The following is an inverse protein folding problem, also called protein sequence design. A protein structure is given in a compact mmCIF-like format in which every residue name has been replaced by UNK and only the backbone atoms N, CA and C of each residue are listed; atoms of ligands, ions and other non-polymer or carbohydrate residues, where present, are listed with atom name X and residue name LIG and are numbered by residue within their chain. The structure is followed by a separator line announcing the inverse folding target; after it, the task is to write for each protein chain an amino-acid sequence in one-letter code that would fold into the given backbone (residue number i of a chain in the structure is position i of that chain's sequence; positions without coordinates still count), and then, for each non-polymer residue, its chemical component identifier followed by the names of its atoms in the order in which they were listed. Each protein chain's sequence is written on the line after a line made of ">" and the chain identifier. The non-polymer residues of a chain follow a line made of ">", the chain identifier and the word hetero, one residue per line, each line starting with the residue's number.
data_IF_695394141989
#
_entry.id   IF_695394141989
#
_cell.length_a   1.000
_cell.length_b   1.000
_cell.length_c   1.000
_cell.angle_alpha   90.00
_cell.angle_beta   90.00
_cell.angle_gamma   90.00
#
_symmetry.space_group_name_H-M   'P 1'
#
loop_
_entity.id
_entity.type
_entity.pdbx_description
1 polymer ?
#
# COMPACT_ATOMS: atom_id res chain seq x y z
N UNK A 1 49.74 -29.09 -9.72
CA UNK A 1 49.87 -28.14 -8.65
C UNK A 1 48.57 -27.51 -8.88
N UNK A 2 47.48 -27.88 -8.01
CA UNK A 2 47.22 -27.11 -6.97
C UNK A 2 46.95 -25.97 -6.67
N UNK A 3 45.75 -25.80 -6.28
CA UNK A 3 45.37 -24.47 -5.38
C UNK A 3 43.82 -23.67 -6.29
N UNK A 4 42.12 -23.53 -6.02
CA UNK A 4 42.06 -23.33 -4.61
C UNK A 4 41.74 -21.83 -4.25
N UNK A 5 40.23 -21.12 -4.49
CA UNK A 5 39.68 -19.79 -3.87
C UNK A 5 39.24 -19.41 -5.12
N UNK A 6 37.68 -19.02 -5.39
CA UNK A 6 36.43 -18.37 -4.35
C UNK A 6 37.08 -16.81 -4.21
N UNK A 7 35.70 -15.96 -4.10
CA UNK A 7 36.08 -14.15 -3.73
C UNK A 7 35.52 -13.92 -4.85
N UNK A 8 34.22 -13.48 -5.07
CA UNK A 8 33.34 -12.34 -4.39
C UNK A 8 33.65 -10.81 -3.99
N UNK A 9 33.10 -10.42 -4.64
CA UNK A 9 33.05 -8.74 -3.59
C UNK A 9 34.02 -7.88 -4.80
N UNK A 10 33.60 -6.74 -5.04
CA UNK A 10 33.44 -5.27 -5.19
C UNK A 10 32.68 -4.89 -6.16
N UNK A 11 31.23 -4.96 -5.66
CA UNK A 11 30.75 -3.58 -5.09
C UNK A 11 31.25 -2.16 -5.02
N UNK A 12 29.87 -2.05 -5.95
CA UNK A 12 29.07 -0.67 -5.89
C UNK A 12 29.87 0.21 -6.44
N UNK A 13 28.89 1.84 -7.13
CA UNK A 13 29.01 2.95 -7.12
C UNK A 13 29.75 2.99 -8.84
N UNK A 14 29.06 2.89 -9.81
CA UNK A 14 28.55 4.10 -10.51
C UNK A 14 26.85 3.95 -11.02
N UNK A 15 26.04 4.63 -10.49
CA UNK A 15 24.79 4.99 -10.40
C UNK A 15 24.64 5.98 -11.76
N UNK A 16 24.05 5.69 -12.74
CA UNK A 16 23.16 6.64 -13.32
C UNK A 16 24.21 7.10 -14.52
N UNK A 17 24.26 6.08 -15.60
CA UNK A 17 24.43 6.17 -16.99
C UNK A 17 24.06 4.87 -17.86
N UNK A 18 23.18 4.06 -17.91
CA UNK A 18 23.11 3.48 -19.02
C UNK A 18 21.79 3.20 -19.09
N UNK A 19 20.68 4.43 -19.35
CA UNK A 19 19.65 4.93 -19.74
C UNK A 19 19.97 4.19 -21.69
N UNK A 20 19.99 2.93 -21.71
CA UNK A 20 19.98 2.59 -23.75
C UNK A 20 19.70 1.44 -23.53
N UNK A 21 19.57 -0.03 -22.96
CA UNK A 21 19.96 -1.18 -23.58
C UNK A 21 18.35 -2.10 -23.89
N UNK A 22 18.23 -1.50 -24.65
CA UNK A 22 16.35 -2.16 -25.37
C UNK A 22 16.94 -3.64 -24.98
N UNK A 23 15.78 -3.98 -24.10
CA UNK A 23 15.73 -5.49 -23.94
C UNK A 23 15.68 -6.34 -25.18
N UNK A 24 16.49 -6.91 -25.61
CA UNK A 24 16.75 -7.74 -27.07
C UNK A 24 16.46 -9.21 -27.00
N UNK A 25 15.29 -9.73 -26.47
CA UNK A 25 15.16 -11.16 -26.18
C UNK A 25 14.98 -11.49 -27.84
N UNK A 26 15.41 -12.57 -28.18
CA UNK A 26 15.72 -12.81 -29.77
C UNK A 26 16.30 -12.15 -30.88
N UNK A 27 16.48 -11.27 -30.60
CA UNK A 27 17.00 -9.90 -31.91
C UNK A 27 15.87 -8.95 -32.09
N UNK A 28 14.88 -8.77 -31.19
CA UNK A 28 13.83 -7.60 -31.73
C UNK A 28 13.62 -7.29 -30.14
N UNK A 29 12.75 -5.59 -30.46
CA UNK A 29 12.78 -5.21 -29.53
C UNK A 29 11.14 -3.88 -29.49
N UNK A 30 10.72 -4.19 -28.43
CA UNK A 30 9.52 -3.43 -28.20
C UNK A 30 8.75 -2.05 -28.48
N UNK A 31 8.05 -1.91 -28.93
CA UNK A 31 7.83 -0.15 -29.18
C UNK A 31 6.44 0.05 -29.48
N UNK A 32 6.39 0.80 -28.58
CA UNK A 32 5.13 2.12 -28.69
C UNK A 32 4.86 3.26 -29.74
N UNK A 33 3.79 3.24 -30.49
CA UNK A 33 3.45 4.10 -31.74
C UNK A 33 2.00 4.88 -31.26
N UNK A 34 1.82 6.38 -32.24
CA UNK A 34 0.55 6.53 -32.50
C UNK A 34 -0.12 6.31 -33.50
N UNK A 35 -1.49 6.49 -33.85
CA UNK A 35 -2.13 5.93 -34.96
C UNK A 35 -1.56 6.09 -36.44
N UNK A 36 -0.55 6.93 -36.27
CA UNK A 36 -0.49 7.62 -38.22
C UNK A 36 0.36 6.95 -38.78
N UNK A 37 1.78 5.81 -37.88
CA UNK A 37 2.73 5.61 -38.47
C UNK A 37 3.02 3.88 -38.58
N UNK A 38 1.39 3.42 -38.26
CA UNK A 38 1.98 1.73 -38.08
C UNK A 38 1.98 0.86 -39.06
N UNK A 39 1.75 1.41 -40.64
CA UNK A 39 2.13 0.79 -41.80
C UNK A 39 3.73 1.11 -42.20
N UNK A 40 4.21 1.98 -41.46
CA UNK A 40 5.80 2.07 -41.64
C UNK A 40 6.22 1.49 -41.03
N UNK A 41 5.97 1.44 -39.85
CA UNK A 41 6.81 0.04 -38.86
C UNK A 41 6.54 -1.15 -39.38
N UNK A 42 5.26 -1.59 -39.91
CA UNK A 42 5.17 -2.87 -40.68
C UNK A 42 6.51 -3.25 -41.71
N UNK A 43 6.19 -2.48 -42.62
CA UNK A 43 6.94 -2.23 -43.37
C UNK A 43 8.38 -2.24 -43.41
N UNK A 44 8.81 -1.68 -42.25
CA UNK A 44 10.29 -2.10 -41.72
C UNK A 44 10.25 -3.35 -40.47
N UNK A 45 9.44 -4.74 -40.77
CA UNK A 45 9.60 -5.76 -40.32
C UNK A 45 9.16 -5.99 -38.76
N UNK A 46 8.50 -4.53 -38.42
CA UNK A 46 7.88 -4.58 -36.98
C UNK A 46 6.44 -5.31 -37.28
N UNK A 47 5.95 -6.34 -36.35
CA UNK A 47 4.91 -6.90 -35.89
C UNK A 47 4.19 -6.58 -34.45
N UNK A 48 2.87 -6.24 -35.63
CA UNK A 48 1.81 -5.50 -34.38
C UNK A 48 1.46 -6.58 -33.63
N UNK A 49 1.18 -6.07 -32.09
CA UNK A 49 1.15 -7.35 -31.12
C UNK A 49 -0.75 -6.96 -31.22
N UNK A 50 -1.54 -8.11 -31.23
CA UNK A 50 -3.23 -7.91 -30.81
C UNK A 50 -3.29 -7.47 -29.42
N UNK A 51 -3.39 -5.83 -29.38
CA UNK A 51 -3.24 -5.03 -28.19
C UNK A 51 -4.17 -4.19 -28.39
N UNK A 52 -5.50 -3.80 -27.73
CA UNK A 52 -6.11 -2.46 -27.65
C UNK A 52 -6.05 -1.41 -27.08
N UNK A 53 -4.73 -0.72 -27.42
CA UNK A 53 -4.83 0.45 -26.52
C UNK A 53 -5.39 1.75 -27.12
N UNK A 54 -6.49 1.65 -27.62
CA UNK A 54 -7.59 2.76 -27.56
C UNK A 54 -6.61 3.99 -29.07
N UNK A 55 -5.43 4.69 -28.63
CA UNK A 55 -4.64 5.75 -29.24
C UNK A 55 -3.62 5.77 -29.60
N UNK A 56 -3.01 3.73 -30.17
CA UNK A 56 -1.95 4.00 -29.86
C UNK A 56 -1.33 2.43 -30.28
N UNK A 57 -0.61 1.83 -30.93
CA UNK A 57 0.11 0.61 -31.01
C UNK A 57 1.23 -0.03 -30.46
N UNK A 58 1.31 -1.25 -30.10
CA UNK A 58 1.99 -2.09 -29.76
C UNK A 58 3.03 -2.49 -31.05
N UNK A 59 3.88 -2.70 -30.76
CA UNK A 59 5.07 -3.45 -32.32
C UNK A 59 6.19 -4.41 -31.43
N UNK A 60 6.57 -4.90 -31.99
CA UNK A 60 7.95 -5.71 -32.04
C UNK A 60 8.66 -5.97 -33.26
N UNK A 61 9.45 -5.26 -32.97
CA UNK A 61 10.08 -4.89 -34.23
C UNK A 61 11.99 -5.45 -34.04
N UNK A 62 12.37 -5.41 -35.13
CA UNK A 62 13.57 -6.35 -35.39
C UNK A 62 14.60 -5.09 -34.52
N UNK A 63 15.65 -5.55 -33.71
CA UNK A 63 16.85 -4.87 -33.24
C UNK A 63 17.32 -4.15 -33.85
N UNK A 64 17.48 -4.34 -34.99
CA UNK A 64 18.73 -3.73 -36.15
C UNK A 64 17.62 -2.68 -36.96
N UNK A 65 15.94 -3.18 -36.99
CA UNK A 65 15.64 -1.99 -37.87
C UNK A 65 15.88 -0.62 -37.86
N UNK A 66 16.23 0.22 -38.66
CA UNK A 66 16.65 1.37 -39.59
C UNK A 66 15.20 1.89 -39.40
N UNK A 67 14.81 2.71 -38.16
CA UNK A 67 13.10 3.47 -38.06
C UNK A 67 13.18 4.80 -38.79
N UNK A 68 14.61 5.08 -39.06
CA UNK A 68 14.40 6.53 -39.86
C UNK A 68 13.66 7.14 -39.39
N UNK A 69 13.83 8.40 -38.66
CA UNK A 69 12.73 9.36 -38.26
C UNK A 69 10.97 9.31 -37.63
N UNK A 70 11.12 8.18 -37.52
CA UNK A 70 9.99 7.38 -36.89
C UNK A 70 9.98 7.29 -35.43
N UNK A 71 8.48 8.15 -34.81
CA UNK A 71 8.13 8.53 -33.19
C UNK A 71 7.93 7.51 -32.91
N UNK A 72 8.73 6.21 -32.12
CA UNK A 72 8.06 5.21 -31.14
C UNK A 72 8.59 5.72 -29.82
N UNK A 73 7.96 4.86 -28.59
CA UNK A 73 8.42 4.89 -27.27
C UNK A 73 8.66 3.68 -27.04
N UNK A 74 9.92 3.58 -26.62
CA UNK A 74 10.37 1.94 -25.97
C UNK A 74 8.84 1.23 -24.89
N UNK A 75 8.65 0.30 -25.35
CA UNK A 75 7.41 -0.95 -24.60
C UNK A 75 8.25 -1.50 -23.84
N UNK A 76 8.96 -0.50 -22.52
CA UNK A 76 9.44 -1.01 -21.58
C UNK A 76 8.91 -1.97 -20.48
N UNK A 77 9.61 -2.61 -19.83
CA UNK A 77 9.30 -3.85 -19.26
C UNK A 77 8.20 -3.14 -18.08
N UNK A 78 7.41 -3.02 -17.52
CA UNK A 78 6.56 -2.90 -16.45
C UNK A 78 6.50 -4.64 -15.61
N UNK A 79 7.40 -4.41 -14.31
CA UNK A 79 7.51 -5.46 -13.22
C UNK A 79 6.47 -5.77 -12.48
N UNK A 80 5.78 -7.05 -12.18
CA UNK A 80 5.17 -7.06 -11.02
C UNK A 80 6.12 -6.58 -9.89
N UNK A 81 6.33 -5.71 -8.73
CA UNK A 81 6.95 -5.74 -7.54
C UNK A 81 6.03 -6.66 -6.73
N UNK A 82 7.14 -6.99 -5.62
CA UNK A 82 6.96 -7.23 -4.13
C UNK A 82 5.89 -8.46 -3.94
N UNK A 83 6.16 -9.47 -3.29
CA UNK A 83 5.44 -10.87 -2.78
C UNK A 83 5.62 -11.08 -1.49
N UNK A 84 6.66 -10.40 -0.89
CA UNK A 84 6.77 -10.35 0.65
C UNK A 84 6.53 -8.94 1.19
N UNK A 85 5.77 -8.50 0.88
CA UNK A 85 5.83 -7.33 1.94
C UNK A 85 5.63 -7.53 3.58
N UNK A 86 5.14 -8.64 3.87
CA UNK A 86 5.16 -9.21 5.01
C UNK A 86 6.27 -9.40 5.87
N UNK A 87 7.17 -9.56 5.10
CA UNK A 87 8.32 -10.16 5.39
C UNK A 87 9.45 -9.26 5.43
N UNK A 88 9.45 -8.13 4.99
CA UNK A 88 10.35 -6.89 4.58
C UNK A 88 9.65 -6.20 5.96
N UNK A 89 8.39 -5.97 6.43
CA UNK A 89 8.20 -5.63 7.71
C UNK A 89 8.55 -6.83 9.17
N UNK A 90 8.58 -8.28 8.30
CA UNK A 90 9.41 -9.17 9.70
C UNK A 90 7.66 -9.90 10.63
N UNK A 91 7.08 -9.55 9.82
CA UNK A 91 5.32 -10.49 9.97
C UNK A 91 5.83 -12.13 10.08
N UNK A 92 6.29 -12.34 9.42
CA UNK A 92 6.89 -13.96 9.35
C UNK A 92 7.34 -14.38 10.85
N UNK A 93 8.42 -13.48 11.19
CA UNK A 93 8.96 -13.69 12.30
C UNK A 93 7.99 -13.81 13.01
N UNK A 94 6.79 -13.53 13.52
CA UNK A 94 6.24 -13.53 15.02
C UNK A 94 5.19 -14.54 14.98
N UNK A 95 4.63 -14.83 13.26
CA UNK A 95 3.54 -15.81 13.71
C UNK A 95 3.69 -17.16 14.51
N UNK A 96 4.44 -17.83 14.81
CA UNK A 96 4.92 -18.60 15.66
C UNK A 96 3.89 -18.84 17.11
N UNK A 97 3.61 -17.37 17.20
CA UNK A 97 3.29 -17.04 18.63
C UNK A 97 2.02 -16.12 18.30
N UNK A 98 2.00 -15.58 17.09
CA UNK A 98 0.88 -14.01 17.16
C UNK A 98 0.90 -13.68 15.59
N UNK A 99 -0.54 -14.39 15.37
CA UNK A 99 -1.02 -14.17 14.15
C UNK A 99 -2.31 -13.13 13.74
N UNK A 100 -2.98 -12.51 15.14
CA UNK A 100 -3.83 -11.47 15.43
C UNK A 100 -4.78 -12.17 15.69
N UNK A 101 -5.18 -13.28 16.04
CA UNK A 101 -5.94 -14.07 16.84
C UNK A 101 -6.73 -13.20 17.67
N UNK A 102 -7.58 -13.11 17.87
CA UNK A 102 -8.70 -12.61 18.71
C UNK A 102 -9.03 -10.85 18.55
N UNK A 103 -8.33 -10.32 17.38
CA UNK A 103 -8.09 -8.59 17.48
C UNK A 103 -8.67 -8.38 15.75
N UNK A 104 -9.48 -7.78 15.82
CA UNK A 104 -10.07 -7.03 14.44
C UNK A 104 -9.56 -5.30 13.43
N UNK A 105 -9.60 -5.28 12.19
CA UNK A 105 -9.47 -4.23 11.83
C UNK A 105 -10.48 -4.01 11.42
N UNK A 106 -11.58 -2.76 11.47
CA UNK A 106 -12.67 -2.04 10.30
C UNK A 106 -11.53 -1.50 9.35
N UNK A 107 -12.00 -2.00 7.67
CA UNK A 107 -12.05 -1.14 7.00
C UNK A 107 -12.44 -0.13 6.28
N UNK A 108 -12.31 0.97 6.32
CA UNK A 108 -12.78 2.17 5.75
C UNK A 108 -12.58 2.65 4.04
N UNK A 109 -13.31 1.75 3.27
CA UNK A 109 -12.64 1.69 1.31
C UNK A 109 -13.91 1.74 0.86
N UNK A 110 -13.44 0.68 0.11
CA UNK A 110 -14.93 0.46 -1.43
C UNK A 110 -15.55 -0.92 -0.75
N UNK A 111 -15.52 -1.75 0.20
CA UNK A 111 -15.83 -2.59 0.42
C UNK A 111 -14.71 -3.97 0.95
N UNK A 112 -15.37 -5.26 1.10
CA UNK A 112 -15.17 -6.55 0.69
C UNK A 112 -15.39 -7.30 0.35
N UNK A 113 -14.73 -7.59 -0.84
CA UNK A 113 -15.18 -9.38 -1.42
C UNK A 113 -15.06 -10.55 -0.13
N UNK A 114 -15.84 -10.49 0.77
CA UNK A 114 -15.88 -11.58 1.75
C UNK A 114 -16.40 -12.44 1.23
N UNK A 115 -16.55 -13.08 0.31
CA UNK A 115 -16.22 -14.58 -0.25
C UNK A 115 -15.33 -15.01 -0.52
N UNK A 116 -14.19 -13.76 -1.32
CA UNK A 116 -12.86 -14.76 -1.47
C UNK A 116 -12.03 -15.60 -0.35
N UNK A 117 -11.58 -16.69 -1.12
CA UNK A 117 -10.68 -17.77 0.20
C UNK A 117 -9.74 -17.20 0.89
N UNK A 118 -9.32 -15.85 0.57
CA UNK A 118 -8.08 -15.53 1.50
C UNK A 118 -8.87 -14.40 2.63
N UNK A 119 -10.53 -14.25 3.07
CA UNK A 119 -11.03 -13.29 3.60
C UNK A 119 -12.28 -14.33 4.06
N UNK A 120 -12.96 -14.72 3.55
CA UNK A 120 -14.09 -15.70 4.37
C UNK A 120 -13.55 -15.76 5.56
N UNK A 121 -12.68 -16.28 6.16
CA UNK A 121 -12.66 -17.17 7.46
C UNK A 121 -12.47 -15.52 8.18
N UNK A 122 -12.28 -14.65 7.98
CA UNK A 122 -12.04 -13.61 9.06
C UNK A 122 -13.03 -12.03 8.65
N UNK A 123 -13.63 -12.57 7.41
CA UNK A 123 -14.70 -11.57 7.55
C UNK A 123 -15.71 -11.85 8.94
N UNK A 124 -16.00 -10.58 9.52
CA UNK A 124 -16.87 -10.32 10.70
C UNK A 124 -18.19 -9.12 10.63
N UNK A 125 -18.44 -8.94 9.38
CA UNK A 125 -19.76 -8.08 8.93
C UNK A 125 -19.08 -7.16 8.66
N UNK A 126 -20.44 -5.86 8.48
CA UNK A 126 -19.90 -4.39 7.76
C UNK A 126 -21.03 -3.94 7.85
N UNK A 127 -20.98 -2.75 7.05
CA UNK A 127 -22.29 -1.77 6.79
C UNK A 127 -21.37 -1.12 5.34
N UNK A 128 -22.68 -1.14 4.28
CA UNK A 128 -22.72 0.38 3.27
C UNK A 128 -23.17 1.61 3.68
N UNK A 129 -22.49 2.82 3.47
CA UNK A 129 -23.28 3.86 3.05
C UNK A 129 -22.91 4.63 2.04
N UNK A 130 -23.03 4.21 0.88
CA UNK A 130 -22.97 4.45 -0.26
C UNK A 130 -23.86 4.35 -1.68
N UNK A 131 -24.53 2.64 -1.44
CA UNK A 131 -25.34 2.16 -2.30
C UNK A 131 -26.58 2.05 -2.08
N UNK A 132 -26.85 2.83 -1.07
CA UNK A 132 -28.49 2.85 0.07
C UNK A 132 -28.83 0.85 0.20
N UNK A 133 -28.07 -0.11 0.24
CA UNK A 133 -27.95 -1.48 1.03
C UNK A 133 -27.53 -1.38 2.39
N UNK A 134 -27.56 -2.89 2.85
CA UNK A 134 -26.47 -2.85 3.86
C UNK A 134 -25.35 -3.60 3.72
N UNK A 135 -25.07 -4.50 2.75
CA UNK A 135 -24.16 -5.38 1.99
C UNK A 135 -22.78 -4.73 1.34
N UNK A 136 -21.81 -4.40 2.45
CA UNK A 136 -20.62 -3.97 2.16
C UNK A 136 -19.47 -4.61 0.78
N UNK A 137 -19.99 -5.22 0.00
CA UNK A 137 -19.46 -5.70 -0.97
C UNK A 137 -18.36 -5.09 -1.98
N UNK A 138 -17.67 -5.22 -1.81
CA UNK A 138 -16.15 -4.66 -2.80
C UNK A 138 -16.92 -5.00 -4.49
N UNK A 139 -17.48 -3.94 -5.21
CA UNK A 139 -17.75 -2.87 -6.81
C UNK A 139 -16.25 -2.19 -7.17
N UNK A 140 -15.40 -2.36 -6.59
CA UNK A 140 -13.90 -1.42 -7.43
C UNK A 140 -13.13 -2.85 -7.17
N UNK A 141 -12.43 -2.96 -5.81
CA UNK A 141 -10.98 -3.91 -5.89
C UNK A 141 -10.75 -3.55 -4.78
N UNK A 142 -10.08 -2.50 -4.18
CA UNK A 142 -9.50 -1.96 -4.01
C UNK A 142 -9.33 -1.82 -2.03
N UNK A 143 -10.69 -2.10 -1.57
CA UNK A 143 -11.21 -2.36 -0.20
C UNK A 143 -10.30 -4.16 0.28
N UNK A 144 -10.96 -4.50 -1.10
CA UNK A 144 -10.38 -6.10 -1.10
C UNK A 144 -9.06 -6.25 -1.06
N UNK A 145 -8.26 -5.54 -1.94
CA UNK A 145 -6.91 -5.47 -1.65
C UNK A 145 -6.38 -5.14 -0.30
N UNK A 146 -7.07 -3.98 0.14
CA UNK A 146 -6.30 -3.71 2.06
C UNK A 146 -6.49 -4.76 2.68
N UNK A 147 -8.09 -5.18 2.62
CA UNK A 147 -7.87 -6.38 3.52
C UNK A 147 -7.37 -7.24 3.51
N UNK A 148 -7.10 -8.11 2.45
CA UNK A 148 -6.14 -9.11 1.98
C UNK A 148 -4.55 -9.03 2.49
N UNK A 149 -4.10 -7.55 2.42
CA UNK A 149 -2.71 -6.77 3.18
C UNK A 149 -3.03 -7.16 4.50
N UNK A 150 -3.96 -7.35 5.49
CA UNK A 150 -4.07 -7.34 6.67
C UNK A 150 -4.05 -9.04 7.05
N UNK A 151 -5.41 -9.62 6.29
CA UNK A 151 -5.57 -10.68 6.79
C UNK A 151 -5.65 -11.91 5.97
N UNK A 152 -5.46 -11.85 4.84
CA UNK A 152 -4.96 -13.10 3.90
C UNK A 152 -4.75 -14.00 4.56
N UNK A 153 -5.57 -15.16 4.35
CA UNK A 153 -5.03 -16.55 4.83
C UNK A 153 -3.71 -17.16 4.39
N UNK A 154 -3.61 -16.67 2.97
CA UNK A 154 -2.59 -16.91 2.51
C UNK A 154 -2.97 -18.89 1.76
N UNK A 155 -4.09 -18.39 1.38
CA UNK A 155 -4.33 -19.53 0.25
C UNK A 155 -3.71 -19.60 -1.10
N UNK A 156 -2.78 -18.18 -1.49
CA UNK A 156 -2.10 -17.61 -2.20
C UNK A 156 -0.56 -17.10 -1.02
N UNK A 157 0.68 -18.18 -1.12
CA UNK A 157 1.45 -18.05 -0.32
C UNK A 157 1.88 -16.62 -0.56
N UNK A 158 1.96 -15.84 -1.47
CA UNK A 158 2.48 -14.59 -1.74
C UNK A 158 1.35 -13.37 -1.61
N UNK A 159 0.13 -14.02 -0.95
CA UNK A 159 -0.46 -12.86 -0.85
C UNK A 159 -0.66 -12.96 0.79
N UNK A 160 -0.25 -13.74 1.90
CA UNK A 160 -0.66 -13.98 3.10
C UNK A 160 -0.63 -12.50 3.83
N UNK A 161 -1.40 -12.29 4.61
CA UNK A 161 -1.86 -10.99 5.45
C UNK A 161 -0.83 -11.09 6.88
N UNK A 162 -0.39 -9.35 6.89
CA UNK A 162 0.45 -9.73 8.21
C UNK A 162 -0.18 -10.11 9.32
N UNK A 163 -1.75 -10.40 9.65
CA UNK A 163 -2.36 -10.44 10.60
C UNK A 163 -2.95 -11.76 10.03
N UNK A 164 -2.45 -13.11 9.74
CA UNK A 164 -3.61 -13.51 8.95
C UNK A 164 -4.62 -14.72 9.39
N UNK A 165 -4.57 -14.24 11.22
CA UNK A 165 -6.05 -14.34 12.08
C UNK A 165 -6.87 -13.81 12.75
N UNK A 166 -6.58 -12.36 12.08
CA UNK A 166 -7.00 -11.35 12.53
C UNK A 166 -8.49 -11.41 11.77
N UNK A 167 -9.33 -10.73 12.60
CA UNK A 167 -10.78 -10.34 11.50
C UNK A 167 -10.90 -9.01 11.03
N UNK A 168 -11.72 -8.65 9.71
CA UNK A 168 -12.15 -7.60 9.18
C UNK A 168 -13.49 -7.46 9.32
N UNK A 169 -13.43 -6.30 9.56
CA UNK A 169 -14.85 -5.49 9.19
C UNK A 169 -15.17 -4.43 7.70
N UNK A 170 -15.75 -4.52 7.02
CA UNK A 170 -15.97 -3.79 6.04
C UNK A 170 -17.00 -2.77 6.07
N UNK A 171 -16.29 -1.26 6.17
CA UNK A 171 -17.05 -0.36 6.11
C UNK A 171 -17.20 0.49 4.91
N UNK A 172 -17.87 0.15 3.94
CA UNK A 172 -17.77 1.24 2.77
C UNK A 172 -18.38 2.30 2.67
N UNK A 173 -17.40 3.29 2.18
CA UNK A 173 -17.39 4.75 2.16
C UNK A 173 -17.34 5.06 1.00
N UNK A 174 -16.43 4.52 -0.35
CA UNK A 174 -16.13 4.74 -1.19
C UNK A 174 -17.10 3.98 -2.44
N UNK A 175 -17.57 4.83 -3.75
CA UNK A 175 -18.32 4.53 -4.79
C UNK A 175 -17.59 2.77 -5.28
N UNK A 176 -18.02 2.33 -6.52
CA UNK A 176 -17.09 1.76 -7.66
C UNK A 176 -16.56 2.25 -8.43
N UNK A 177 -15.87 3.86 -8.06
CA UNK A 177 -14.85 4.55 -8.99
C UNK A 177 -13.49 4.89 -7.74
N UNK A 178 -14.06 4.19 -6.86
CA UNK A 178 -12.91 4.37 -5.58
C UNK A 178 -12.71 5.86 -5.03
N UNK A 179 -14.25 6.72 -5.34
CA UNK A 179 -14.42 8.02 -4.76
C UNK A 179 -15.78 7.91 -3.60
N UNK A 180 -15.58 9.11 -3.04
CA UNK A 180 -16.33 9.53 -2.06
C UNK A 180 -16.51 10.40 -1.33
N UNK A 181 -17.68 11.08 -0.68
CA UNK A 181 -17.70 12.26 -0.19
C UNK A 181 -17.32 12.35 1.37
N UNK A 182 -16.72 13.06 1.84
CA UNK A 182 -16.07 13.28 3.02
C UNK A 182 -17.09 13.26 4.22
N UNK A 183 -17.87 13.62 4.46
CA UNK A 183 -19.34 13.13 4.83
C UNK A 183 -19.05 11.70 5.46
N UNK A 184 -19.62 10.61 4.29
CA UNK A 184 -20.30 9.57 4.19
C UNK A 184 -18.46 8.96 5.37
N UNK A 185 -17.36 9.52 4.79
CA UNK A 185 -16.03 9.01 5.62
C UNK A 185 -15.84 9.29 6.55
N UNK A 186 -16.48 10.69 7.27
CA UNK A 186 -17.17 10.82 8.42
C UNK A 186 -18.08 10.18 9.52
N UNK A 187 -18.91 9.83 8.90
CA UNK A 187 -19.80 8.46 9.35
C UNK A 187 -19.55 7.27 9.61
N UNK A 188 -18.88 6.63 8.15
CA UNK A 188 -18.39 5.53 8.01
C UNK A 188 -16.97 5.71 9.27
N UNK A 189 -16.15 6.72 10.00
CA UNK A 189 -15.41 6.19 11.36
C UNK A 189 -16.39 6.21 12.35
N UNK A 190 -17.22 7.15 12.62
CA UNK A 190 -18.04 6.91 13.73
C UNK A 190 -18.95 5.29 13.49
N UNK A 191 -19.05 5.08 12.59
CA UNK A 191 -20.03 3.39 12.41
C UNK A 191 -18.87 2.72 12.93
N UNK A 192 -17.39 2.99 12.35
CA UNK A 192 -16.39 1.61 12.87
C UNK A 192 -16.55 1.82 14.68
N UNK A 193 -16.20 2.93 15.02
CA UNK A 193 -15.54 3.30 16.23
C UNK A 193 -16.90 2.26 17.15
N UNK A 194 -17.76 2.93 16.82
CA UNK A 194 -19.51 2.18 17.76
C UNK A 194 -20.16 0.57 17.85
N UNK A 195 -20.14 0.34 16.33
CA UNK A 195 -20.83 -0.76 16.04
C UNK A 195 -19.68 -2.38 15.95
N UNK A 196 -18.20 -2.01 16.23
CA UNK A 196 -17.37 -2.85 15.98
C UNK A 196 -16.72 -3.39 17.49
N UNK A 197 -16.03 -4.86 17.42
CA UNK A 197 -15.21 -4.42 18.26
C UNK A 197 -13.67 -4.35 17.77
N UNK A 198 -13.27 -3.53 16.38
CA UNK A 198 -12.23 -3.76 15.95
C UNK A 198 -10.96 -2.83 16.91
N UNK A 199 -9.96 -3.27 16.88
CA UNK A 199 -9.15 -2.75 17.74
C UNK A 199 -7.94 -1.23 16.64
N UNK A 200 -8.66 -1.06 15.28
CA UNK A 200 -7.81 -0.49 14.11
C UNK A 200 -8.90 -0.20 13.63
N UNK A 201 -8.90 1.20 12.94
CA UNK A 201 -9.56 1.80 11.55
C UNK A 201 -8.73 1.82 10.74
N UNK A 202 -8.50 1.55 9.61
CA UNK A 202 -7.61 1.52 8.58
C UNK A 202 -8.24 2.16 7.80
N UNK A 203 -7.34 3.09 7.06
CA UNK A 203 -8.27 4.67 5.94
C UNK A 203 -6.66 4.61 4.58
N UNK A 204 -7.41 3.40 3.51
CA UNK A 204 -6.49 3.51 2.57
C UNK A 204 -6.69 4.92 1.59
N UNK A 205 -7.13 6.28 2.47
CA UNK A 205 -7.91 6.63 1.42
C UNK A 205 -7.84 8.39 1.49
N UNK A 206 -7.47 9.38 0.59
CA UNK A 206 -7.47 10.53 1.28
C UNK A 206 -7.71 12.09 0.27
N UNK A 207 -7.49 13.16 0.60
CA UNK A 207 -8.19 13.97 -0.59
C UNK A 207 -6.62 14.64 -1.12
N UNK A 208 -7.15 15.28 -2.94
CA UNK A 208 -6.27 15.64 -3.61
C UNK A 208 -5.58 16.93 -2.52
N UNK A 209 -6.16 17.91 -1.90
CA UNK A 209 -5.23 19.01 -1.23
C UNK A 209 -4.20 18.04 0.26
N UNK A 210 -2.90 18.61 -0.28
CA UNK A 210 -2.08 18.31 0.93
C UNK A 210 -1.50 19.17 1.59
N UNK A 211 -0.63 18.77 3.05
CA UNK A 211 -0.13 19.79 4.19
C UNK A 211 1.32 19.47 4.16
N UNK A 212 1.83 20.56 3.67
CA UNK A 212 3.08 20.48 4.17
C UNK A 212 3.50 21.16 5.22
N UNK A 213 3.07 21.64 6.11
CA UNK A 213 3.75 21.97 7.44
C UNK A 213 2.50 21.99 8.60
N UNK A 214 2.31 21.53 9.35
CA UNK A 214 2.01 21.35 10.59
C UNK A 214 0.82 20.26 10.36
N UNK A 215 0.23 20.21 11.46
CA UNK A 215 -1.26 19.18 11.23
C UNK A 215 -2.35 20.04 11.13
N UNK A 216 -3.51 19.52 10.11
CA UNK A 216 -4.55 20.43 10.03
C UNK A 216 -5.75 19.82 10.86
N UNK A 217 -5.56 19.82 11.96
CA UNK A 217 -7.06 19.80 13.07
C UNK A 217 -7.74 20.57 13.23
N UNK A 218 -7.08 22.11 13.06
CA UNK A 218 -8.41 23.67 13.21
C UNK A 218 -9.02 23.69 11.41
N UNK A 219 -8.58 22.81 10.69
CA UNK A 219 -8.72 23.46 9.81
C UNK A 219 -10.01 22.69 9.00
N UNK A 220 -10.17 20.91 10.20
CA UNK A 220 -11.37 20.01 9.80
C UNK A 220 -11.64 19.65 10.76
N UNK A 221 -12.41 20.53 11.45
CA UNK A 221 -12.72 20.11 12.96
C UNK A 221 -14.01 18.62 12.84
N UNK A 222 -14.79 19.00 11.64
CA UNK A 222 -15.72 17.63 11.49
C UNK A 222 -14.94 16.26 11.49
N UNK A 223 -13.99 16.65 10.61
CA UNK A 223 -13.15 15.01 10.46
C UNK A 223 -12.33 14.59 11.85
N UNK A 224 -11.65 15.67 12.53
CA UNK A 224 -11.02 15.48 13.76
C UNK A 224 -11.62 15.01 14.92
N UNK A 225 -12.97 15.63 14.91
CA UNK A 225 -13.59 14.97 15.84
C UNK A 225 -14.18 13.72 16.31
N UNK A 226 -14.42 13.21 14.68
CA UNK A 226 -14.59 11.97 14.02
C UNK A 226 -13.25 10.49 14.88
N UNK A 227 -12.30 11.25 14.15
CA UNK A 227 -11.01 10.65 14.56
C UNK A 227 -10.97 10.17 15.77
N UNK A 228 -10.74 11.84 16.59
CA UNK A 228 -10.30 11.84 18.26
C UNK A 228 -11.55 11.18 18.64
N UNK A 229 -12.67 10.76 18.52
CA UNK A 229 -13.68 10.10 19.32
C UNK A 229 -13.24 8.56 18.71
N UNK A 230 -13.02 7.77 17.69
CA UNK A 230 -12.77 6.94 17.62
C UNK A 230 -11.29 6.54 18.43
N UNK A 231 -10.26 7.17 18.50
CA UNK A 231 -9.33 7.15 19.70
C UNK A 231 -9.70 7.01 20.69
N UNK A 232 -10.59 8.13 21.25
CA UNK A 232 -10.86 8.24 22.48
C UNK A 232 -11.68 6.78 23.35
N UNK A 233 -12.16 5.94 22.17
CA UNK A 233 -12.90 4.86 22.34
C UNK A 233 -11.83 3.78 22.05
N UNK A 234 -10.36 4.00 22.24
CA UNK A 234 -9.28 3.12 22.31
C UNK A 234 -8.96 2.39 20.61
N UNK A 235 -9.67 3.05 19.66
CA UNK A 235 -9.29 2.44 18.18
C UNK A 235 -8.37 3.14 18.17
N UNK A 236 -7.16 2.68 17.37
CA UNK A 236 -5.99 2.78 16.68
C UNK A 236 -6.54 3.42 15.42
N UNK A 237 -6.52 4.82 14.31
CA UNK A 237 -7.05 5.06 13.43
C UNK A 237 -5.90 5.13 12.30
N UNK A 238 -5.36 4.49 11.26
CA UNK A 238 -4.05 4.35 10.55
C UNK A 238 -3.94 4.94 9.39
N UNK A 239 -4.09 5.90 9.13
CA UNK A 239 -4.04 6.33 7.66
C UNK A 239 -3.42 6.35 6.46
N UNK A 240 -3.39 6.58 5.20
CA UNK A 240 -2.76 6.72 4.15
C UNK A 240 -1.90 8.40 4.22
N UNK A 241 -0.54 8.29 3.85
CA UNK A 241 0.03 9.97 3.67
C UNK A 241 -0.29 10.22 2.64
N UNK A 242 -1.40 10.00 1.67
CA UNK A 242 -1.47 10.31 -0.14
C UNK A 242 -0.39 10.09 -0.76
N UNK A 243 -0.57 10.41 -2.30
CA UNK A 243 0.23 9.48 -3.17
C UNK A 243 0.47 10.79 -3.97
N UNK A 244 0.90 12.30 -3.20
CA UNK A 244 1.54 13.44 -3.47
C UNK A 244 2.68 13.87 -3.15
N UNK A 245 3.80 13.65 -2.88
CA UNK A 245 4.92 13.80 -2.03
C UNK A 245 5.34 15.43 -1.93
N UNK A 246 4.02 16.18 -2.23
CA UNK A 246 4.55 17.64 -2.08
C UNK A 246 3.45 18.01 -0.72
N UNK A 247 3.09 16.97 0.41
CA UNK A 247 2.33 16.93 1.57
C UNK A 247 2.01 15.26 2.41
N UNK A 248 0.90 15.81 3.06
CA UNK A 248 0.01 14.67 3.32
C UNK A 248 -1.00 15.00 3.51
N UNK A 249 -2.41 14.26 3.18
CA UNK A 249 -3.72 14.16 2.69
C UNK A 249 -4.41 14.23 3.79
N UNK A 250 -5.36 14.55 3.75
CA UNK A 250 -6.37 14.70 5.12
C UNK A 250 -6.84 13.07 4.40
N UNK A 251 -7.75 12.41 5.57
CA UNK A 251 -7.53 12.32 7.53
C UNK A 251 -5.92 12.52 7.48
N UNK A 252 -5.39 11.87 6.60
CA UNK A 252 -4.09 11.48 7.25
C UNK A 252 -2.68 12.86 7.94
N UNK A 253 -3.49 13.97 8.01
CA UNK A 253 -2.58 15.24 8.67
C UNK A 253 -3.27 15.53 9.50
N UNK A 254 -4.31 14.43 10.05
CA UNK A 254 -4.72 15.01 11.51
C UNK A 254 -3.57 14.19 12.78
N UNK A 255 -3.38 15.29 13.48
CA UNK A 255 -1.80 14.61 14.92
C UNK A 255 -2.21 13.49 15.48
N UNK A 256 -4.05 13.21 15.79
CA UNK A 256 -4.36 11.85 16.62
C UNK A 256 -4.35 10.34 15.92
N UNK A 257 -3.97 10.40 14.63
CA UNK A 257 -3.77 9.26 13.47
C UNK A 257 -2.48 8.66 13.45
N UNK A 258 -2.04 8.00 12.89
CA UNK A 258 -0.96 6.83 12.69
C UNK A 258 -0.97 6.82 10.97
N UNK A 259 -0.36 8.06 10.69
CA UNK A 259 -0.18 8.49 9.42
C UNK A 259 0.80 7.43 8.68
N UNK A 260 0.49 7.02 7.47
CA UNK A 260 1.78 5.76 6.75
C UNK A 260 1.83 6.18 5.64
N UNK A 261 3.50 6.29 5.15
CA UNK A 261 3.57 6.75 3.95
C UNK A 261 4.28 5.44 3.00
N UNK A 262 5.03 4.83 2.09
CA UNK A 262 5.18 4.53 1.73
C UNK A 262 6.84 4.41 0.43
N UNK A 263 7.37 3.32 1.09
CA UNK A 263 8.40 2.48 0.70
C UNK A 263 8.52 1.44 -0.30
N UNK A 264 9.54 0.89 -1.11
CA UNK A 264 9.76 0.17 -2.21
C UNK A 264 10.48 -0.87 -0.95
N UNK A 265 10.85 -1.69 -2.03
CA UNK A 265 11.70 -3.46 -0.87
C UNK A 265 12.93 -3.05 -1.07
N UNK A 266 13.55 -1.58 -1.19
CA UNK A 266 15.08 -1.54 -0.59
C UNK A 266 15.07 -0.48 0.11
N UNK A 267 13.68 -0.51 0.67
CA UNK A 267 13.32 0.48 1.53
C UNK A 267 13.64 2.03 1.03
N UNK A 268 13.49 2.60 0.03
CA UNK A 268 14.27 3.99 -0.57
C UNK A 268 12.13 4.15 -0.41
N UNK A 269 11.97 6.05 -0.23
CA UNK A 269 10.74 6.14 -0.09
C UNK A 269 10.02 6.34 -1.14
N UNK A 270 9.00 5.86 -1.62
CA UNK A 270 8.05 5.83 -3.21
C UNK A 270 8.17 7.44 -3.66
N UNK A 271 8.52 7.67 -4.96
CA UNK A 271 8.43 9.04 -5.51
C UNK A 271 7.08 9.50 -5.39
N UNK A 272 6.20 8.77 -5.27
CA UNK A 272 4.64 9.88 -5.13
C UNK A 272 4.19 9.93 -3.20
N UNK A 273 5.15 8.87 -2.85
CA UNK A 273 4.54 8.77 -1.21
C UNK A 273 4.59 10.51 -0.55
N UNK A 274 3.59 10.35 0.68
CA UNK A 274 3.04 11.55 1.20
C UNK A 274 4.13 11.80 1.88
N UNK A 275 4.38 13.31 2.56
CA UNK A 275 5.58 13.85 2.96
C UNK A 275 5.27 14.66 3.39
N UNK A 276 6.31 14.96 5.09
CA UNK A 276 5.69 16.69 5.70
C UNK A 276 5.82 15.92 7.11
N UNK A 277 5.45 17.38 8.02
CA UNK A 277 5.69 17.45 9.40
C UNK A 277 4.42 16.53 9.75
N UNK A 278 3.37 16.01 9.22
CA UNK A 278 2.50 14.97 9.62
C UNK A 278 3.30 13.50 9.88
N UNK A 279 4.18 13.07 8.83
CA UNK A 279 5.46 11.72 8.91
C UNK A 279 5.91 11.98 10.16
N UNK A 280 6.57 13.31 10.30
CA UNK A 280 7.68 13.36 10.77
C UNK A 280 6.99 13.71 12.64
N UNK A 281 5.44 13.70 12.78
CA UNK A 281 5.01 14.14 14.06
C UNK A 281 4.60 12.84 14.70
N UNK A 282 3.93 12.40 13.35
CA UNK A 282 3.13 11.19 13.97
C UNK A 282 3.38 9.82 13.16
N UNK A 283 3.82 10.16 12.27
CA UNK A 283 4.02 8.74 11.04
C UNK A 283 5.00 8.06 10.87
N UNK A 284 5.53 6.59 10.49
CA UNK A 284 5.83 5.93 9.90
C UNK A 284 5.72 5.37 8.69
N UNK A 285 6.54 4.43 7.70
CA UNK A 285 6.68 4.18 6.42
C UNK A 285 6.19 2.76 6.81
N UNK A 286 5.92 2.46 5.14
CA UNK A 286 5.79 0.37 5.41
C UNK A 286 5.63 0.25 3.70
N UNK A 287 6.02 -1.00 3.18
CA UNK A 287 6.17 -1.30 1.44
C UNK A 287 4.85 -0.95 1.28
N UNK A 288 4.53 -0.08 0.23
CA UNK A 288 3.70 0.60 -1.02
C UNK A 288 3.34 0.49 -2.08
N UNK A 289 4.92 -1.13 -2.59
CA UNK A 289 5.10 -0.79 -4.07
C UNK A 289 4.95 -1.92 -5.03
N UNK A 290 4.29 -1.74 -5.64
CA UNK A 290 3.76 -3.65 -5.88
C UNK A 290 3.34 -4.10 -5.06
N UNK A 291 2.14 -4.20 -3.83
CA UNK A 291 1.98 -5.21 -3.33
C UNK A 291 0.46 -5.91 -3.92
N UNK A 292 1.65 -6.90 -3.76
CA UNK A 292 0.33 -8.53 -4.29
C UNK A 292 -0.59 -8.81 -3.18
N UNK A 293 -1.58 -8.85 -3.49
CA UNK A 293 -2.89 -8.92 -2.32
C UNK A 293 -4.16 -9.62 -3.21
N UNK A 294 -5.07 -10.03 -2.44
CA UNK A 294 -6.61 -10.34 -2.77
C UNK A 294 -7.02 -8.96 -3.74
N UNK A 295 -7.87 -9.38 -4.71
CA UNK A 295 -9.27 -8.35 -5.40
C UNK A 295 -9.86 -9.51 -5.70
N UNK A 296 -11.48 -8.68 -5.90
CA UNK A 296 -12.50 -9.77 -6.11
C UNK A 296 -12.68 -10.51 -7.24
N UNK A 297 -12.51 -11.67 -6.27
CA UNK A 297 -12.61 -13.18 -7.53
C UNK A 297 -10.62 -13.48 -7.87
N UNK A 298 -9.76 -12.72 -7.78
CA UNK A 298 -8.37 -12.74 -8.15
C UNK A 298 -7.26 -12.20 -7.02
N UNK A 299 -6.09 -12.15 -7.83
CA UNK A 299 -5.19 -10.99 -7.14
C UNK A 299 -4.49 -9.96 -8.08
N UNK A 300 -4.02 -9.06 -7.23
CA UNK A 300 -2.80 -7.93 -8.53
C UNK A 300 -1.97 -7.95 -7.66
N UNK A 301 -1.28 -6.63 -8.24
CA UNK A 301 -0.08 -6.16 -7.48
C UNK A 301 -0.55 -4.19 -7.28
N UNK A 302 -1.01 -3.72 -6.46
CA UNK A 302 -0.71 -2.22 -6.41
C UNK A 302 -0.08 -1.56 -5.51
N UNK A 303 0.18 -0.34 -5.80
CA UNK A 303 1.52 0.65 -5.78
C UNK A 303 0.00 2.41 -4.89
N UNK A 304 0.95 2.56 -4.09
CA UNK A 304 0.09 3.43 -3.58
C UNK A 304 0.22 3.62 -1.72
N UNK A 305 0.13 4.54 -0.91
CA UNK A 305 -0.01 4.74 0.77
C UNK A 305 -0.83 3.51 1.08
N UNK A 306 -2.02 3.62 0.25
CA UNK A 306 -3.03 2.90 0.36
C UNK A 306 -2.64 0.99 0.94
N UNK A 307 -1.62 0.61 0.21
CA UNK A 307 -0.84 -0.63 0.08
C UNK A 307 -0.22 -0.71 1.37
N UNK A 308 0.89 0.47 1.82
CA UNK A 308 1.41 0.57 3.27
C UNK A 308 0.46 0.59 4.32
N UNK A 309 -0.25 1.42 4.68
CA UNK A 309 -1.60 1.40 5.48
C UNK A 309 -1.64 0.08 6.26
N UNK A 310 -2.37 -0.92 5.20
CA UNK A 310 -2.78 -2.20 6.37
C UNK A 310 -1.68 -2.71 6.66
N UNK A 311 -0.61 -3.00 6.07
CA UNK A 311 0.78 -3.56 6.96
C UNK A 311 0.78 -3.35 8.07
N UNK A 312 0.72 -1.87 8.66
CA UNK A 312 0.88 -1.10 10.11
C UNK A 312 -0.46 -1.35 10.97
N UNK A 313 -1.40 -1.84 10.22
CA UNK A 313 -3.39 -2.05 10.70
C UNK A 313 -2.65 -3.50 11.36
N UNK A 314 -2.29 -4.64 10.24
CA UNK A 314 -1.96 -5.60 10.93
C UNK A 314 -1.21 -5.86 11.62
N UNK A 315 0.49 -4.98 12.06
CA UNK A 315 0.84 -4.90 12.94
C UNK A 315 0.34 -4.24 13.97
N UNK A 316 -0.34 -3.64 14.43
CA UNK A 316 -0.76 -3.09 15.02
C UNK A 316 -1.84 -4.58 15.81
N UNK A 317 -2.73 -5.24 14.81
CA UNK A 317 -3.47 -6.25 15.56
C UNK A 317 -2.44 -7.28 16.19
N UNK A 318 -1.01 -7.69 15.45
CA UNK A 318 -0.40 -8.51 16.43
C UNK A 318 0.15 -7.93 17.67
N UNK A 319 0.44 -7.10 17.93
CA UNK A 319 0.98 -5.98 18.84
C UNK A 319 -0.51 -6.13 19.90
N UNK A 320 -1.25 -5.97 19.70
CA UNK A 320 -2.58 -5.81 20.30
C UNK A 320 -3.16 -7.56 21.10
N UNK A 321 -2.83 -8.46 20.49
CA UNK A 321 -2.87 -10.08 20.62
C UNK A 321 -2.12 -10.31 21.64
N UNK A 322 -0.97 -9.84 21.48
CA UNK A 322 0.06 -9.93 22.70
C UNK A 322 -0.14 -9.39 23.93
N UNK A 323 -0.33 -8.09 23.70
CA UNK A 323 -0.52 -7.36 25.09
C UNK A 323 -2.21 -6.56 24.51
N UNK A 324 -3.38 -6.89 25.30
CA UNK A 324 -4.78 -6.63 24.92
C UNK A 324 -5.18 -5.15 25.36
N UNK A 325 -4.21 -4.97 26.66
CA UNK A 325 -4.64 -3.99 27.47
C UNK A 325 -3.57 -2.68 26.70
N UNK A 326 -2.56 -2.89 25.69
CA UNK A 326 -2.19 -1.44 25.45
C UNK A 326 -2.88 -0.30 24.54
N UNK A 327 -2.62 0.81 25.13
CA UNK A 327 -3.35 2.39 24.57
C UNK A 327 -3.19 2.56 23.22
N UNK A 328 -3.58 3.46 22.69
CA UNK A 328 -3.07 4.03 21.53
C UNK A 328 -2.17 4.85 21.38
N UNK A 329 -1.74 5.57 22.72
CA UNK A 329 -0.73 6.45 22.76
C UNK A 329 0.36 5.12 22.96
N UNK A 330 0.70 4.00 23.86
CA UNK A 330 1.43 3.12 23.99
C UNK A 330 1.59 2.54 22.92
N UNK A 331 0.47 2.53 21.78
CA UNK A 331 1.08 1.55 20.67
C UNK A 331 1.45 2.60 19.66
N UNK A 332 1.27 3.96 19.54
CA UNK A 332 2.03 4.71 19.00
C UNK A 332 3.47 4.83 18.89
N UNK A 333 3.48 5.02 20.64
CA UNK A 333 4.89 5.57 21.28
C UNK A 333 5.62 4.12 20.99
N UNK A 334 5.20 2.55 21.08
CA UNK A 334 6.14 1.62 20.14
C UNK A 334 6.64 1.48 18.85
N UNK A 335 4.97 1.67 17.92
CA UNK A 335 5.68 1.38 16.50
C UNK A 335 6.33 2.84 16.22
N UNK A 336 7.01 3.98 16.72
CA UNK A 336 7.62 5.01 16.69
C UNK A 336 9.06 4.98 16.97
N UNK A 337 9.69 4.22 18.08
CA UNK A 337 10.63 3.56 19.12
C UNK A 337 11.35 2.45 18.37
N UNK A 338 10.37 1.67 17.67
CA UNK A 338 10.71 0.18 17.04
C UNK A 338 10.81 0.43 15.39
N UNK A 339 10.35 1.34 15.15
CA UNK A 339 10.66 1.36 13.22
C UNK A 339 12.05 1.77 13.11
N UNK A 340 12.06 0.58 11.88
CA UNK A 340 13.81 0.65 11.36
C UNK A 340 14.05 2.35 10.70
N UNK A 341 15.10 2.68 11.41
CA UNK A 341 15.48 3.91 10.89
C UNK A 341 15.95 4.09 9.59
N UNK A 342 15.73 4.70 8.86
CA UNK A 342 15.52 5.13 7.06
C UNK A 342 16.24 6.20 7.02
N UNK A 343 16.31 7.31 8.13
CA UNK A 343 16.35 8.76 7.67
C UNK A 343 18.14 9.33 8.50
N UNK A 344 18.20 10.34 8.23
CA UNK A 344 19.15 11.07 9.17
C UNK A 344 18.97 11.19 10.01
N UNK A 345 17.35 11.41 10.60
CA UNK A 345 16.70 11.59 12.35
C UNK A 345 16.00 10.71 12.47
N UNK A 346 15.72 10.25 14.13
CA UNK A 346 15.05 9.47 14.10
C UNK A 346 13.55 9.22 13.75
N UNK A 347 12.92 10.20 13.68
CA UNK A 347 11.84 10.79 13.34
C UNK A 347 12.01 12.36 12.14
N UNK A 348 12.42 12.22 10.99
CA UNK A 348 11.82 12.99 9.69
C UNK A 348 10.75 12.81 8.63
N UNK A 349 10.39 14.30 7.90
CA UNK A 349 9.85 14.30 7.32
C UNK A 349 9.18 13.56 6.17
N UNK A 350 10.61 12.77 6.12
CA UNK A 350 10.33 11.81 4.75
C UNK A 350 9.78 10.49 4.85
N UNK A 351 10.72 9.85 5.58
CA UNK A 351 10.20 8.32 6.56
C UNK A 351 9.99 8.38 7.41
N UNK A 352 8.91 9.75 8.24
CA UNK A 352 9.01 9.25 9.66
C UNK A 352 9.37 8.63 10.78
N UNK A 353 9.06 8.19 11.70
CA UNK A 353 9.68 7.11 12.44
C UNK A 353 10.66 5.87 12.28
N UNK A 354 10.36 5.70 10.74
CA UNK A 354 10.92 4.45 10.05
C UNK A 354 10.46 3.93 9.32
N UNK A 355 11.06 2.39 8.73
CA UNK A 355 9.51 1.63 8.58
C UNK A 355 9.80 0.75 9.74
N UNK A 356 8.00 0.01 9.81
CA UNK A 356 7.41 -0.36 10.51
C UNK A 356 8.37 -1.83 10.37
N UNK A 357 8.66 -2.16 11.91
CA UNK A 357 9.00 -3.78 12.40
C UNK A 357 8.58 -4.62 13.48
N UNK A 358 7.41 -5.12 12.31
CA UNK A 358 6.67 -6.56 13.26
C UNK A 358 7.09 -6.82 14.46
N UNK A 359 8.62 -7.66 14.59
CA UNK A 359 9.07 -8.23 15.56
C UNK A 359 9.43 -7.31 16.54
N UNK A 360 10.06 -6.47 15.84
CA UNK A 360 10.33 -5.76 17.22
C UNK A 360 9.46 -4.74 17.73
N UNK A 361 8.20 -4.36 17.27
CA UNK A 361 6.68 -3.57 17.74
C UNK A 361 6.19 -4.93 19.01
N UNK A 362 6.29 -6.20 18.19
CA UNK A 362 5.66 -7.11 19.18
C UNK A 362 6.33 -7.34 20.46
N UNK A 363 7.41 -7.74 19.81
CA UNK A 363 8.69 -7.55 21.26
C UNK A 363 8.32 -6.57 22.47
N UNK A 364 8.41 -5.36 22.28
CA UNK A 364 8.17 -3.98 23.00
C UNK A 364 6.30 -4.01 23.77
N UNK A 365 5.47 -4.85 22.80
CA UNK A 365 4.00 -4.56 23.37
C UNK A 365 4.32 -5.50 24.54
#
# INVERSE_FOLDING_TARGET
>A
MKKIFAVLVLVALVSLVLANAGDTNGGRTKKIIGEGDVNSFIAKGCVQKPLDLRTAFALDCPSDADLGGLNAYADVRVFAFDLNADKQVKADLVWGNYTGSGRSVAVVDTGIAYSHAELASSYLGGTDLVNNDADPFDDNSHGTHVAGIITADGVSANAKGVAPNAGVYAVKVLDASGSGALSTVIAGIYWAADNTAADVISLSLGTSSVWKQGNCDSAYPAMTDAVNYAVGKGKVVVVAAGNSPGGVSLPGCISSTVVVGAVDKKDKIASFSGRGFALKNHGIVAPGVGIYSSIPSSYASYSGTSMATPLVSGVIALMKQKNPALTVAQIKGILFSTGKDLGSARCDTTYGCGRVDAQAAVQAS
#
